data_IF_805685456617
#
_entry.id   IF_805685456617
#
_cell.length_a   1.000
_cell.length_b   1.000
_cell.length_c   1.000
_cell.angle_alpha   90.00
_cell.angle_beta   90.00
_cell.angle_gamma   90.00
#
_symmetry.space_group_name_H-M   'P 1'
#
loop_
_entity.id
_entity.type
_entity.pdbx_description
1 polymer ?
#
# COMPACT_ATOMS: atom_id res chain seq x y z
N UNK A 1 6.96 -6.22 -16.53
CA UNK A 1 7.08 -7.86 -16.29
C UNK A 1 8.63 -8.04 -16.42
N UNK A 2 9.57 -7.10 -16.00
CA UNK A 2 10.95 -7.59 -16.24
C UNK A 2 12.20 -7.42 -15.46
N UNK A 3 11.76 -7.44 -13.87
CA UNK A 3 12.30 -6.86 -12.56
C UNK A 3 12.83 -8.06 -11.92
N UNK A 4 14.09 -7.64 -11.05
CA UNK A 4 14.82 -8.24 -10.53
C UNK A 4 14.84 -8.11 -8.96
N UNK A 5 14.71 -9.07 -8.15
CA UNK A 5 14.42 -9.41 -6.37
C UNK A 5 15.83 -9.00 -6.46
N UNK A 6 16.07 -7.35 -6.02
CA UNK A 6 17.23 -6.79 -4.94
C UNK A 6 18.05 -8.22 -4.13
N UNK A 7 17.10 -8.08 -3.50
CA UNK A 7 17.35 -8.96 -2.57
C UNK A 7 18.29 -10.50 -2.23
N UNK A 8 18.21 -11.13 -3.85
CA UNK A 8 18.78 -12.42 -4.33
C UNK A 8 19.00 -12.07 -5.74
N UNK A 9 19.11 -11.14 -6.36
CA UNK A 9 19.58 -11.12 -7.55
C UNK A 9 18.51 -11.95 -8.76
N UNK A 10 17.53 -12.69 -8.19
CA UNK A 10 16.77 -13.41 -8.96
C UNK A 10 15.71 -12.60 -10.36
N UNK A 11 15.60 -13.11 -11.25
CA UNK A 11 14.63 -12.62 -12.33
C UNK A 11 13.37 -13.06 -11.39
N UNK A 12 12.47 -11.98 -11.66
CA UNK A 12 11.05 -12.25 -11.36
C UNK A 12 9.96 -13.00 -12.00
N UNK A 13 10.28 -13.19 -13.39
CA UNK A 13 10.29 -14.08 -14.51
C UNK A 13 10.04 -15.48 -13.89
N UNK A 14 10.09 -16.22 -13.51
CA UNK A 14 9.61 -17.34 -12.92
C UNK A 14 8.47 -17.11 -12.02
N UNK A 15 7.94 -15.83 -11.13
CA UNK A 15 7.05 -15.35 -10.57
C UNK A 15 5.42 -15.52 -11.54
N UNK A 16 5.57 -14.66 -12.45
CA UNK A 16 4.67 -14.84 -13.47
C UNK A 16 4.35 -16.07 -14.16
N UNK A 17 5.28 -16.19 -14.63
CA UNK A 17 5.39 -17.38 -16.01
C UNK A 17 4.84 -18.84 -14.86
N UNK A 18 5.34 -19.26 -13.81
CA UNK A 18 5.13 -20.64 -13.19
C UNK A 18 4.64 -20.56 -12.01
N UNK A 19 4.79 -19.68 -11.12
CA UNK A 19 4.46 -19.65 -9.41
C UNK A 19 3.51 -18.74 -9.10
N UNK A 20 3.52 -17.48 -8.99
CA UNK A 20 2.75 -16.86 -8.24
C UNK A 20 1.23 -16.46 -9.16
N UNK A 21 1.79 -15.83 -10.45
CA UNK A 21 0.96 -14.98 -11.20
C UNK A 21 0.40 -16.68 -12.37
N UNK A 22 1.15 -17.40 -12.53
CA UNK A 22 0.74 -18.80 -13.38
C UNK A 22 0.33 -18.36 -14.62
N UNK A 23 0.89 -17.19 -15.60
CA UNK A 23 0.26 -16.98 -16.63
C UNK A 23 0.44 -17.72 -17.71
N UNK A 24 1.64 -18.97 -17.59
CA UNK A 24 2.07 -20.06 -18.43
C UNK A 24 3.01 -20.01 -19.97
N UNK A 25 3.39 -18.80 -19.87
CA UNK A 25 4.53 -18.69 -20.63
C UNK A 25 4.53 -17.24 -20.28
N UNK A 26 6.26 -16.57 -21.61
CA UNK A 26 6.49 -15.47 -21.35
C UNK A 26 5.88 -14.44 -22.09
N UNK A 27 6.15 -13.13 -21.86
CA UNK A 27 5.14 -12.03 -22.30
C UNK A 27 4.83 -11.36 -23.67
N UNK A 28 5.91 -12.69 -24.47
CA UNK A 28 6.00 -12.46 -26.24
C UNK A 28 5.38 -13.83 -26.62
N UNK A 29 5.04 -14.71 -25.89
CA UNK A 29 4.05 -15.50 -26.05
C UNK A 29 2.67 -15.50 -26.08
N UNK A 30 2.35 -15.14 -24.53
CA UNK A 30 1.33 -14.77 -24.17
C UNK A 30 0.92 -12.95 -23.94
N UNK A 31 0.90 -11.89 -24.81
CA UNK A 31 1.42 -10.98 -24.79
C UNK A 31 -0.20 -9.98 -23.83
N UNK A 32 -1.50 -10.51 -24.54
CA UNK A 32 -2.64 -10.90 -23.57
C UNK A 32 -2.97 -11.01 -22.29
N UNK A 33 -2.65 -12.00 -22.37
CA UNK A 33 -2.98 -12.32 -20.26
C UNK A 33 -1.93 -11.85 -19.49
N UNK A 34 -0.75 -11.18 -19.94
CA UNK A 34 -0.10 -10.16 -18.73
C UNK A 34 -0.95 -8.79 -18.82
N UNK A 35 -1.34 -8.37 -20.12
CA UNK A 35 -2.47 -7.29 -19.92
C UNK A 35 -3.53 -7.62 -19.23
N UNK A 36 -4.29 -8.28 -19.31
CA UNK A 36 -5.52 -9.32 -18.62
C UNK A 36 -5.24 -9.07 -17.27
N UNK A 37 -3.70 -9.50 -16.00
CA UNK A 37 -3.37 -10.10 -14.95
C UNK A 37 -2.75 -9.08 -14.83
N UNK A 38 -2.67 -7.67 -15.23
CA UNK A 38 -2.22 -6.55 -14.64
C UNK A 38 -3.30 -5.28 -14.27
N UNK A 39 -3.13 -5.19 -12.89
CA UNK A 39 -4.34 -4.03 -12.26
C UNK A 39 -4.30 -2.71 -12.71
N UNK A 40 -2.92 -2.48 -13.21
CA UNK A 40 -2.80 -0.95 -13.95
C UNK A 40 -4.19 -0.85 -14.71
N UNK A 41 -4.30 -1.87 -15.62
CA UNK A 41 -5.48 -1.22 -16.47
C UNK A 41 -6.60 -1.61 -16.27
N UNK A 42 -6.88 -1.80 -15.14
CA UNK A 42 -8.55 -2.01 -14.55
C UNK A 42 -8.46 -0.89 -13.43
N UNK A 43 -7.64 0.16 -13.15
CA UNK A 43 -7.96 1.25 -12.10
C UNK A 43 -9.36 2.10 -12.20
N UNK A 44 -9.15 2.43 -13.28
CA UNK A 44 -10.87 2.98 -13.66
C UNK A 44 -12.19 2.26 -13.40
N UNK A 45 -11.92 1.07 -12.92
CA UNK A 45 -12.97 -0.09 -12.54
C UNK A 45 -12.73 0.07 -11.04
N UNK A 46 -12.04 0.58 -10.67
CA UNK A 46 -11.60 0.36 -9.04
C UNK A 46 -12.92 1.48 -7.82
N UNK A 47 -13.81 0.60 -7.22
CA UNK A 47 -14.80 1.11 -6.63
C UNK A 47 -14.76 1.52 -5.19
N UNK A 48 -13.38 0.52 -4.79
CA UNK A 48 -13.22 -0.08 -3.29
C UNK A 48 -12.28 1.49 -2.74
N UNK A 49 -12.37 1.91 -1.40
CA UNK A 49 -11.48 1.91 -0.75
C UNK A 49 -10.06 1.18 -0.77
N UNK A 50 -8.77 1.97 -1.05
CA UNK A 50 -7.98 0.83 -1.42
C UNK A 50 -6.59 1.62 0.08
N UNK A 51 -6.21 0.62 0.94
CA UNK A 51 -4.79 0.53 1.65
C UNK A 51 -3.72 0.03 0.86
N UNK A 52 -2.59 0.66 0.67
CA UNK A 52 -1.35 0.03 0.28
C UNK A 52 -0.57 -0.02 1.16
N UNK A 53 0.58 -1.07 1.51
CA UNK A 53 1.43 -0.79 2.13
C UNK A 53 3.11 -1.42 1.29
N UNK A 54 3.91 -0.58 0.74
CA UNK A 54 4.58 -0.82 0.38
C UNK A 54 5.91 0.05 0.93
N UNK A 55 6.98 -0.51 1.41
CA UNK A 55 8.44 0.16 1.63
C UNK A 55 9.49 0.03 0.87
N UNK A 56 10.42 1.11 1.11
CA UNK A 56 11.06 1.60 0.05
C UNK A 56 12.23 1.08 -0.33
N UNK A 57 13.01 0.03 0.99
CA UNK A 57 13.68 -1.17 0.83
C UNK A 57 13.69 -2.38 0.47
N UNK A 58 12.14 -2.47 -0.08
CA UNK A 58 11.47 -3.86 -0.60
C UNK A 58 12.63 -4.76 -2.01
N UNK A 59 13.28 -5.42 -1.15
CA UNK A 59 14.60 -5.96 -2.43
C UNK A 59 13.85 -7.50 -2.88
N UNK A 60 11.96 -7.84 -2.98
CA UNK A 60 10.96 -8.54 -3.73
C UNK A 60 10.54 -8.10 -4.75
N UNK A 61 10.08 -6.64 -4.64
CA UNK A 61 8.95 -5.88 -5.07
C UNK A 61 9.14 -4.55 -5.20
N UNK A 62 9.90 -4.05 -6.65
CA UNK A 62 10.37 -2.70 -7.10
C UNK A 62 9.72 -1.86 -6.33
N UNK A 63 9.73 -0.64 -5.60
CA UNK A 63 9.03 0.29 -4.91
C UNK A 63 8.21 0.93 -5.48
N UNK A 64 8.54 1.30 -7.00
CA UNK A 64 7.84 2.05 -7.82
C UNK A 64 6.58 1.44 -8.25
N UNK A 65 6.12 0.15 -8.56
CA UNK A 65 5.09 -0.54 -8.58
C UNK A 65 4.15 -0.02 -7.56
N UNK A 66 4.39 0.10 -6.46
CA UNK A 66 3.28 0.47 -5.65
C UNK A 66 2.93 2.36 -5.66
N UNK A 67 4.29 2.69 -5.91
CA UNK A 67 3.79 4.10 -6.69
C UNK A 67 3.01 4.51 -7.83
N UNK A 68 3.63 3.73 -8.67
CA UNK A 68 2.64 3.93 -9.79
C UNK A 68 1.09 3.51 -9.41
N UNK A 69 1.14 2.47 -9.04
CA UNK A 69 -0.54 2.13 -8.13
C UNK A 69 -1.28 3.45 -7.67
N UNK A 70 -1.08 3.94 -6.74
CA UNK A 70 -1.01 4.63 -5.56
C UNK A 70 -1.34 6.16 -6.49
N UNK A 71 -0.62 6.55 -6.92
CA UNK A 71 -0.80 7.76 -7.54
C UNK A 71 -1.74 7.65 -9.32
N UNK A 72 -1.87 6.32 -9.49
CA UNK A 72 -2.84 6.17 -10.76
C UNK A 72 -4.30 6.32 -9.91
N UNK A 73 -4.38 5.68 -8.89
CA UNK A 73 -5.73 5.93 -8.16
C UNK A 73 -6.19 6.99 -7.49
N UNK A 74 -5.70 7.69 -6.98
CA UNK A 74 -5.56 9.13 -6.71
C UNK A 74 -5.90 10.11 -8.19
N UNK A 75 -5.35 9.73 -9.12
CA UNK A 75 -5.60 10.95 -10.25
C UNK A 75 -6.79 10.40 -10.74
N UNK A 76 -7.18 9.49 -10.52
CA UNK A 76 -8.45 8.87 -10.99
C UNK A 76 -9.66 8.93 -10.05
N UNK A 77 -9.12 10.12 -8.62
CA UNK A 77 -10.35 10.49 -7.56
C UNK A 77 -10.19 9.25 -6.89
N UNK A 78 -10.17 7.93 -6.55
CA UNK A 78 -10.13 7.21 -5.84
C UNK A 78 -9.57 7.29 -4.51
N UNK A 79 -10.88 6.69 -3.64
CA UNK A 79 -9.81 6.37 -2.33
C UNK A 79 -8.78 5.91 -2.01
N UNK A 80 -7.59 6.36 -2.09
CA UNK A 80 -6.62 5.65 -1.32
C UNK A 80 -5.50 6.01 -0.93
N UNK A 81 -5.00 5.11 0.22
CA UNK A 81 -3.79 5.27 0.74
C UNK A 81 -2.61 4.15 0.85
N UNK A 82 -1.06 5.17 0.83
CA UNK A 82 -0.18 4.27 0.82
C UNK A 82 1.12 4.51 2.03
N UNK A 83 0.70 3.40 3.08
CA UNK A 83 1.85 3.56 3.90
C UNK A 83 3.47 2.79 3.41
N UNK A 84 4.06 3.92 4.12
CA UNK A 84 5.94 3.78 3.76
C UNK A 84 6.52 3.49 5.16
N UNK A 85 7.11 2.79 5.23
CA UNK A 85 7.85 2.75 6.83
C UNK A 85 9.22 2.72 5.53
N UNK A 86 10.49 3.65 6.33
CA UNK A 86 11.48 4.08 5.52
C UNK A 86 12.74 2.89 5.97
N UNK A 87 13.43 2.28 5.28
CA UNK A 87 14.14 1.72 5.63
C UNK A 87 14.18 0.26 5.81
N UNK A 88 12.78 -0.31 5.68
CA UNK A 88 11.76 -1.65 5.96
C UNK A 88 11.84 -2.24 4.36
N UNK A 89 12.28 -3.58 4.74
CA UNK A 89 12.32 -4.30 3.69
C UNK A 89 10.89 -4.68 3.06
N UNK A 90 10.33 -6.26 2.31
CA UNK A 90 9.75 -6.33 1.66
C UNK A 90 8.43 -6.55 2.49
N UNK A 91 8.67 -6.62 3.52
CA UNK A 91 7.43 -6.72 5.29
C UNK A 91 8.23 -5.38 6.52
N UNK A 92 7.46 -4.99 7.41
CA UNK A 92 7.94 -4.16 8.41
C UNK A 92 8.15 -4.94 9.44
N UNK A 93 9.61 -4.62 9.51
CA UNK A 93 10.38 -5.84 10.68
C UNK A 93 10.73 -4.85 12.14
N UNK A 94 10.94 -3.97 12.20
CA UNK A 94 10.59 -2.66 13.47
C UNK A 94 9.51 -3.10 14.10
N UNK A 95 9.76 -3.30 15.23
CA UNK A 95 8.81 -3.19 16.10
C UNK A 95 7.39 -2.24 16.37
N UNK A 96 8.20 -0.70 16.36
CA UNK A 96 6.94 -0.17 15.93
C UNK A 96 6.92 -0.08 14.67
N UNK A 97 6.73 -0.59 13.89
CA UNK A 97 6.81 -0.28 12.07
C UNK A 97 5.73 -1.37 12.59
N UNK A 98 5.42 -2.20 12.51
CA UNK A 98 4.31 -3.60 12.98
C UNK A 98 3.38 -3.36 13.54
N UNK A 99 3.96 -2.48 14.47
CA UNK A 99 2.02 -2.09 15.92
C UNK A 99 1.78 -1.03 15.14
N UNK A 100 2.15 0.35 14.22
CA UNK A 100 1.84 0.85 13.52
C UNK A 100 1.13 0.53 12.54
N UNK A 101 1.50 0.03 11.49
CA UNK A 101 1.02 -0.60 10.31
C UNK A 101 -0.51 -1.68 10.76
N UNK A 102 -0.39 -2.43 11.88
CA UNK A 102 -1.76 -3.41 12.29
C UNK A 102 -2.83 -2.48 12.90
N UNK A 103 -2.22 -1.36 13.82
CA UNK A 103 -3.08 -0.46 14.32
C UNK A 103 -4.23 0.14 13.01
N UNK A 104 -3.29 1.14 11.92
CA UNK A 104 -4.31 1.67 10.71
C UNK A 104 -4.85 0.41 10.14
N UNK A 105 -4.40 -0.55 9.85
CA UNK A 105 -5.05 -1.49 8.98
C UNK A 105 -6.13 -1.74 9.85
N UNK A 106 -6.34 -2.05 11.42
CA UNK A 106 -7.13 -2.13 12.07
C UNK A 106 -8.51 -0.91 11.50
N UNK A 107 -8.13 0.11 11.92
CA UNK A 107 -8.76 1.75 11.53
C UNK A 107 -9.24 1.72 10.66
N UNK A 108 -8.48 1.53 9.09
CA UNK A 108 -9.00 1.52 8.03
C UNK A 108 -10.61 0.55 8.02
N UNK A 109 -10.33 -1.12 8.40
CA UNK A 109 -11.18 -1.94 8.33
C UNK A 109 -12.22 -1.44 9.05
N UNK A 110 -12.15 -1.13 10.72
CA UNK A 110 -13.17 -0.35 11.64
C UNK A 110 -13.91 0.59 11.14
N UNK A 111 -13.29 1.62 10.34
CA UNK A 111 -14.07 3.00 9.35
C UNK A 111 -14.88 2.15 8.40
N UNK A 112 -14.57 1.77 7.11
CA UNK A 112 -15.42 0.91 6.01
C UNK A 112 -16.36 -0.28 6.45
N UNK A 113 -16.41 -0.86 7.67
CA UNK A 113 -16.93 -2.30 7.95
C UNK A 113 -17.51 -2.07 9.16
N UNK A 114 -17.11 -1.16 9.99
CA UNK A 114 -17.65 -1.08 11.39
C UNK A 114 -18.16 -0.06 11.85
N UNK A 115 -18.21 1.31 11.23
CA UNK A 115 -19.00 2.76 10.96
C UNK A 115 -18.13 3.17 12.06
N UNK A 116 -17.03 3.16 12.33
CA UNK A 116 -16.11 3.67 12.90
C UNK A 116 -15.78 4.91 12.70
N UNK A 117 -15.62 6.22 12.96
CA UNK A 117 -15.35 7.53 12.67
C UNK A 117 -13.84 7.41 11.93
N UNK A 118 -13.55 7.79 11.18
CA UNK A 118 -12.42 8.28 10.12
C UNK A 118 -11.08 8.88 10.74
N UNK A 119 -10.29 7.55 10.92
CA UNK A 119 -8.97 8.30 11.49
C UNK A 119 -8.21 9.72 11.11
N UNK A 120 -7.46 10.53 11.80
CA UNK A 120 -6.86 11.70 11.12
C UNK A 120 -6.00 11.45 9.67
N UNK A 121 -5.48 10.06 10.29
CA UNK A 121 -3.82 10.02 9.25
C UNK A 121 -4.42 9.67 7.81
N UNK A 122 -6.02 9.29 7.64
CA UNK A 122 -6.59 8.85 6.84
C UNK A 122 -7.11 10.46 6.07
N UNK A 123 -7.69 11.22 6.66
CA UNK A 123 -8.36 12.47 6.89
C UNK A 123 -7.14 13.37 5.46
N UNK A 124 -5.95 13.93 6.25
CA UNK A 124 -5.29 14.39 5.45
C UNK A 124 -3.70 13.93 5.56
N UNK A 125 -3.42 12.13 5.94
CA UNK A 125 -2.44 11.74 5.81
C UNK A 125 -1.47 12.61 6.88
N UNK A 126 -0.01 11.90 6.69
CA UNK A 126 0.88 12.55 7.78
C UNK A 126 1.90 13.00 7.33
N UNK A 127 1.83 14.36 7.74
CA UNK A 127 3.65 15.30 7.26
C UNK A 127 4.88 14.87 7.42
N UNK A 128 5.54 14.47 6.56
CA UNK A 128 6.72 14.47 6.86
C UNK A 128 7.43 15.06 8.18
N UNK A 129 6.92 16.09 8.50
CA UNK A 129 7.45 16.70 9.62
C UNK A 129 6.92 16.34 10.80
N UNK A 130 5.60 15.49 10.88
CA UNK A 130 5.13 15.26 11.96
C UNK A 130 5.51 13.67 11.74
N UNK A 131 5.96 13.09 10.81
CA UNK A 131 6.40 11.27 10.96
C UNK A 131 7.21 11.15 12.36
N UNK A 132 7.09 10.33 13.12
CA UNK A 132 7.72 9.76 14.24
C UNK A 132 7.25 10.83 15.36
N UNK A 133 6.43 11.91 15.31
CA UNK A 133 5.89 12.57 16.92
C UNK A 133 4.30 12.53 16.59
N UNK A 134 4.01 12.75 15.59
CA UNK A 134 2.23 13.11 15.58
C UNK A 134 1.84 12.05 14.36
N UNK A 135 1.46 10.65 14.49
CA UNK A 135 0.92 9.15 14.04
C UNK A 135 -0.23 9.58 12.96
N UNK A 136 -1.05 10.70 13.77
CA UNK A 136 -2.70 10.78 13.22
C UNK A 136 -3.41 10.00 13.87
N UNK A 137 -3.23 9.02 14.50
CA UNK A 137 -4.14 7.50 15.14
C UNK A 137 -5.40 8.08 15.12
N UNK A 138 -5.35 9.26 16.09
CA UNK A 138 -6.35 9.31 17.04
C UNK A 138 -7.63 9.79 16.05
N UNK A 139 -9.06 9.81 16.13
CA UNK A 139 -10.22 9.85 15.46
C UNK A 139 -10.82 11.02 16.57
N UNK A 140 -12.01 11.67 16.01
CA UNK A 140 -12.52 12.36 16.42
C UNK A 140 -13.13 12.34 17.95
N UNK A 141 -13.68 11.23 17.80
CA UNK A 141 -14.01 10.20 19.85
C UNK A 141 -13.06 10.47 20.52
N UNK A 142 -11.61 10.76 20.07
CA UNK A 142 -10.71 10.14 20.82
C UNK A 142 -9.71 11.39 21.11
N UNK A 143 -10.50 12.37 20.68
CA UNK A 143 -9.78 13.87 20.69
C UNK A 143 -10.83 14.01 21.97
N UNK A 144 -10.44 14.34 23.17
CA UNK A 144 -11.01 14.80 24.30
C UNK A 144 -11.20 16.04 24.28
N UNK A 145 -12.53 16.13 24.41
CA UNK A 145 -12.81 18.46 24.55
C UNK A 145 -11.54 18.87 25.36
N UNK A 146 -10.68 19.53 24.89
CA UNK A 146 -10.16 20.21 25.65
C UNK A 146 -10.76 20.93 26.73
N UNK A 147 -10.92 20.44 27.92
CA UNK A 147 -10.90 21.31 29.41
C UNK A 147 -10.91 22.49 28.76
N UNK A 148 -11.94 23.73 28.46
CA UNK A 148 -12.00 25.02 28.64
C UNK A 148 -11.88 25.55 29.69
N UNK A 149 -10.94 26.27 30.26
CA UNK A 149 -10.25 26.84 31.05
C UNK A 149 -11.50 28.57 31.50
#
# INVERSE_FOLDING_TARGET
YGGIRWGSGLSRMFQYERTQSRIGGTIWEYPLRYLENSPLFFLDKVTTPVLILHNDEDGAVPWYQGIEYFVALRRLGKPAWLLNYNDEPHWPLKLQNRKDFNIRMQQFFDHYLQDAPMPEWMKRGVPALEKGIRQGLQTDETMLPSEGN
#
